data_IF_004993548546
#
_entry.id   IF_004993548546
#
_cell.length_a   1.000
_cell.length_b   1.000
_cell.length_c   1.000
_cell.angle_alpha   90.00
_cell.angle_beta   90.00
_cell.angle_gamma   90.00
#
_symmetry.space_group_name_H-M   'P 1'
#
loop_
_entity.id
_entity.type
_entity.pdbx_description
1 polymer ?
#
# COMPACT_ATOMS: atom_id res chain seq x y z
N UNK A 1 28.67 -20.32 4.54
CA UNK A 1 28.76 -18.85 5.23
C UNK A 1 27.43 -18.74 3.77
N UNK A 2 26.22 -17.23 4.51
CA UNK A 2 24.90 -17.14 4.12
C UNK A 2 25.18 -15.32 3.25
N UNK A 3 26.10 -14.83 3.61
CA UNK A 3 26.33 -13.31 3.39
C UNK A 3 26.17 -13.23 1.67
N UNK A 4 26.62 -14.06 0.99
CA UNK A 4 26.56 -13.60 -0.62
C UNK A 4 24.74 -13.84 -1.13
N UNK A 5 24.20 -15.23 -0.56
CA UNK A 5 22.79 -15.12 -0.84
C UNK A 5 21.45 -13.88 -1.19
N UNK A 6 21.52 -13.33 0.33
CA UNK A 6 20.77 -11.75 0.06
C UNK A 6 20.96 -11.07 -0.85
N UNK A 7 22.41 -10.71 -1.40
CA UNK A 7 22.51 -9.51 -2.40
C UNK A 7 22.17 -10.20 -3.80
N UNK A 8 22.61 -11.42 -3.95
CA UNK A 8 22.19 -11.81 -4.95
C UNK A 8 20.48 -12.11 -5.20
N UNK A 9 20.11 -12.68 -4.22
CA UNK A 9 18.53 -12.46 -4.35
C UNK A 9 17.86 -11.15 -4.27
N UNK A 10 18.18 -10.12 -3.76
CA UNK A 10 17.63 -9.06 -4.37
C UNK A 10 17.87 -8.13 -5.58
N UNK A 11 19.47 -8.27 -6.03
CA UNK A 11 19.77 -8.01 -7.50
C UNK A 11 19.41 -8.84 -8.65
N UNK A 12 19.36 -10.23 -8.72
CA UNK A 12 19.04 -11.46 -10.05
C UNK A 12 17.80 -11.95 -9.67
N UNK A 13 17.19 -12.19 -8.38
CA UNK A 13 15.92 -12.77 -8.23
C UNK A 13 14.23 -11.53 -8.15
N UNK A 14 15.08 -10.93 -7.71
CA UNK A 14 13.53 -10.00 -7.19
C UNK A 14 13.66 -8.94 -8.23
N UNK A 15 14.60 -8.27 -8.31
CA UNK A 15 14.91 -6.80 -9.68
C UNK A 15 14.90 -7.48 -10.93
N UNK A 16 16.24 -8.67 -11.19
CA UNK A 16 16.43 -8.86 -12.59
C UNK A 16 15.07 -9.43 -13.14
N UNK A 17 14.86 -10.71 -12.69
CA UNK A 17 14.02 -12.09 -13.00
C UNK A 17 12.60 -11.52 -12.49
N UNK A 18 12.21 -10.75 -11.32
CA UNK A 18 10.68 -10.94 -11.00
C UNK A 18 10.17 -9.59 -11.45
N UNK A 19 11.20 -8.57 -11.91
CA UNK A 19 10.83 -6.96 -11.96
C UNK A 19 9.76 -6.53 -10.87
N UNK A 20 10.53 -6.98 -9.54
CA UNK A 20 9.40 -6.60 -8.16
C UNK A 20 9.22 -5.24 -8.13
N UNK A 21 8.37 -4.91 -7.42
CA UNK A 21 8.30 -3.40 -7.69
C UNK A 21 9.00 -2.90 -5.99
N UNK A 22 9.54 -1.59 -5.78
CA UNK A 22 10.37 -0.80 -5.16
C UNK A 22 9.91 -1.13 -3.69
N UNK A 23 8.73 -1.13 -3.56
CA UNK A 23 8.37 -1.68 -1.98
C UNK A 23 7.90 -2.80 -1.67
N UNK A 24 7.84 -3.99 -2.44
CA UNK A 24 8.20 -5.07 -2.36
C UNK A 24 9.65 -5.33 -1.76
N UNK A 25 10.58 -5.24 -2.62
CA UNK A 25 11.77 -5.25 -2.61
C UNK A 25 12.36 -4.43 -1.09
N UNK A 26 11.76 -3.45 -0.87
CA UNK A 26 12.01 -2.85 0.48
C UNK A 26 11.39 -3.82 1.57
N UNK A 27 10.23 -4.20 1.75
CA UNK A 27 9.15 -4.90 2.33
C UNK A 27 10.51 -6.28 2.73
N UNK A 28 10.86 -6.94 1.54
CA UNK A 28 11.63 -7.99 1.87
C UNK A 28 13.02 -7.75 2.31
N UNK A 29 13.60 -6.33 2.10
CA UNK A 29 14.51 -6.11 2.80
C UNK A 29 14.33 -5.84 4.20
N UNK A 30 13.39 -5.75 4.50
CA UNK A 30 13.00 -5.23 6.18
C UNK A 30 12.80 -6.23 6.62
N UNK A 31 12.36 -7.14 6.07
CA UNK A 31 12.50 -8.63 6.66
C UNK A 31 13.47 -9.19 7.26
N UNK A 32 13.90 -9.68 6.27
CA UNK A 32 15.41 -10.36 6.34
C UNK A 32 16.52 -9.52 7.19
N UNK A 33 16.56 -7.81 7.27
CA UNK A 33 17.36 -7.09 7.90
C UNK A 33 17.32 -7.60 9.39
N UNK A 34 15.84 -7.59 9.70
CA UNK A 34 15.23 -7.38 11.21
C UNK A 34 15.42 -9.11 11.31
N UNK A 35 15.73 -10.27 10.77
CA UNK A 35 15.56 -11.71 10.86
C UNK A 35 17.57 -11.88 11.03
N UNK A 36 18.40 -11.23 10.49
CA UNK A 36 19.41 -10.63 10.89
C UNK A 36 20.15 -10.42 11.89
N UNK A 37 19.43 -9.37 12.03
CA UNK A 37 19.28 -8.73 14.17
C UNK A 37 19.00 -9.55 14.95
N UNK A 38 18.17 -9.97 14.96
CA UNK A 38 17.70 -11.00 15.74
C UNK A 38 18.45 -12.32 16.31
N UNK A 39 18.74 -13.07 15.19
CA UNK A 39 19.93 -13.84 15.03
C UNK A 39 21.45 -13.87 15.62
N UNK A 40 21.82 -12.19 15.24
CA UNK A 40 22.60 -11.52 16.15
C UNK A 40 22.76 -11.00 17.11
N UNK A 41 21.42 -10.94 17.79
CA UNK A 41 21.33 -10.75 19.10
C UNK A 41 21.31 -11.98 20.15
N UNK A 42 20.94 -13.41 19.48
CA UNK A 42 20.92 -14.28 20.26
C UNK A 42 21.92 -14.97 20.07
N UNK A 43 22.69 -15.22 19.06
CA UNK A 43 23.74 -15.66 18.92
C UNK A 43 25.27 -15.36 19.61
N UNK A 44 25.33 -13.68 19.21
CA UNK A 44 26.73 -12.87 19.20
C UNK A 44 27.01 -13.18 17.88
N UNK A 45 26.73 -13.81 16.72
CA UNK A 45 27.34 -13.92 15.43
C UNK A 45 27.00 -12.63 14.74
N UNK A 46 27.85 -12.16 14.01
CA UNK A 46 27.71 -11.11 12.99
C UNK A 46 26.71 -11.81 11.78
N UNK A 47 26.26 -10.63 10.83
CA UNK A 47 25.47 -11.53 9.79
C UNK A 47 26.41 -12.25 8.67
N UNK A 48 28.07 -11.39 8.33
CA UNK A 48 28.53 -11.67 7.99
C UNK A 48 29.12 -13.44 7.96
N UNK A 49 29.17 -13.15 8.97
CA UNK A 49 29.51 -14.97 10.03
C UNK A 49 28.40 -16.17 9.48
N UNK A 50 27.50 -15.57 9.57
CA UNK A 50 26.58 -16.51 9.65
C UNK A 50 26.20 -18.11 9.07
N UNK A 51 25.94 -18.86 9.15
CA UNK A 51 25.75 -20.23 8.36
C UNK A 51 24.37 -20.80 8.32
N UNK A 52 24.15 -22.00 7.65
CA UNK A 52 22.53 -22.13 7.44
C UNK A 52 21.78 -22.41 8.83
N UNK A 53 22.96 -23.43 9.55
CA UNK A 53 22.32 -23.52 11.20
C UNK A 53 21.75 -22.91 12.00
N UNK A 54 22.29 -21.55 11.80
CA UNK A 54 22.20 -20.14 12.54
C UNK A 54 20.73 -20.11 12.03
N UNK A 55 20.16 -20.40 10.81
CA UNK A 55 18.76 -20.19 9.94
C UNK A 55 18.16 -21.27 10.06
N UNK A 56 18.02 -22.08 11.15
CA UNK A 56 17.26 -23.60 11.25
C UNK A 56 15.72 -22.78 11.80
N UNK A 57 14.51 -23.78 10.99
CA UNK A 57 13.58 -23.71 11.27
C UNK A 57 12.54 -23.32 12.72
N UNK A 58 13.30 -23.57 13.52
CA UNK A 58 13.41 -23.12 15.33
C UNK A 58 13.64 -21.83 15.34
N UNK A 59 15.01 -20.99 15.05
CA UNK A 59 15.37 -20.30 14.96
C UNK A 59 14.29 -18.78 14.45
N UNK A 60 13.92 -19.26 12.68
CA UNK A 60 12.95 -18.73 12.27
C UNK A 60 11.41 -18.33 12.94
N UNK A 61 11.12 -19.61 13.59
CA UNK A 61 10.18 -19.64 14.35
C UNK A 61 9.92 -18.73 15.85
N UNK A 62 10.75 -19.03 16.51
CA UNK A 62 11.50 -18.14 17.28
C UNK A 62 11.33 -16.03 16.66
N UNK A 63 11.92 -16.14 16.19
CA UNK A 63 11.79 -15.08 15.48
C UNK A 63 10.50 -13.87 14.83
N UNK A 64 9.61 -15.09 14.60
CA UNK A 64 8.20 -15.20 14.15
C UNK A 64 7.89 -14.93 15.31
N UNK A 65 8.02 -15.38 16.74
CA UNK A 65 7.30 -15.46 17.65
C UNK A 65 7.45 -13.49 18.62
N UNK A 66 8.43 -13.24 18.71
CA UNK A 66 9.51 -12.67 19.15
C UNK A 66 8.83 -11.13 18.45
N UNK A 67 8.55 -10.95 17.04
CA UNK A 67 7.68 -10.19 16.22
C UNK A 67 6.43 -9.50 16.98
N UNK A 68 5.65 -11.20 17.26
CA UNK A 68 4.10 -10.66 17.66
C UNK A 68 4.08 -10.47 19.00
N UNK A 69 5.39 -10.92 19.92
CA UNK A 69 5.53 -10.46 21.42
C UNK A 69 6.11 -9.83 21.44
N UNK A 70 7.16 -9.07 21.12
CA UNK A 70 8.05 -7.98 21.93
C UNK A 70 7.88 -6.99 21.04
N UNK A 71 7.59 -7.07 19.56
CA UNK A 71 7.42 -5.86 18.71
C UNK A 71 5.84 -5.58 18.15
N UNK A 72 5.04 -6.37 18.80
CA UNK A 72 3.46 -6.23 18.97
C UNK A 72 2.81 -6.23 17.48
N UNK A 73 3.33 -6.95 16.49
CA UNK A 73 3.34 -7.15 15.05
C UNK A 73 2.09 -7.70 15.00
N UNK A 74 0.82 -7.32 14.32
CA UNK A 74 -0.43 -8.17 13.70
C UNK A 74 0.61 -9.54 13.10
N UNK A 75 -0.50 -10.53 13.34
CA UNK A 75 -0.46 -11.89 12.49
C UNK A 75 -0.32 -11.92 11.06
N UNK A 76 -0.73 -10.84 10.25
CA UNK A 76 -0.98 -10.62 8.93
C UNK A 76 0.62 -10.17 8.55
N UNK A 77 1.38 -9.01 9.35
CA UNK A 77 2.67 -8.36 9.59
C UNK A 77 3.57 -9.59 9.30
N UNK A 78 2.94 -10.61 10.34
CA UNK A 78 4.25 -11.79 10.66
C UNK A 78 4.17 -12.78 9.41
N UNK A 79 3.01 -12.95 8.94
CA UNK A 79 2.72 -13.71 7.97
C UNK A 79 3.58 -13.28 6.43
N UNK A 80 3.27 -11.84 6.49
CA UNK A 80 4.10 -10.89 5.14
C UNK A 80 5.43 -11.08 5.53
N UNK A 81 6.35 -11.14 6.52
CA UNK A 81 7.40 -11.94 6.62
C UNK A 81 8.09 -12.96 6.68
N UNK A 82 7.07 -13.90 6.89
CA UNK A 82 7.70 -15.24 6.23
C UNK A 82 7.59 -15.64 4.80
N UNK A 83 6.49 -14.94 4.32
CA UNK A 83 6.39 -15.17 3.04
C UNK A 83 7.88 -14.50 2.33
N UNK A 84 8.41 -13.20 2.75
CA UNK A 84 9.95 -12.78 2.48
C UNK A 84 10.99 -13.87 2.68
N UNK A 85 10.98 -14.29 4.08
CA UNK A 85 11.83 -15.36 4.54
C UNK A 85 11.73 -16.60 3.66
N UNK A 86 10.89 -17.22 3.08
CA UNK A 86 10.12 -18.16 2.19
C UNK A 86 10.57 -18.11 0.72
N UNK A 87 10.51 -16.63 0.10
CA UNK A 87 11.12 -16.27 -1.12
C UNK A 87 12.35 -16.44 -1.20
N UNK A 88 13.49 -15.92 0.04
CA UNK A 88 14.62 -16.06 -0.06
C UNK A 88 15.37 -17.66 0.11
N UNK A 89 14.50 -18.57 0.86
CA UNK A 89 14.99 -20.03 1.04
C UNK A 89 14.60 -20.86 0.04
N UNK A 90 13.64 -20.44 -1.17
CA UNK A 90 13.02 -20.68 -1.82
C UNK A 90 14.19 -20.52 -3.22
N UNK A 91 14.78 -19.02 -3.17
CA UNK A 91 16.01 -18.99 -3.90
C UNK A 91 17.27 -19.74 -4.04
N UNK A 92 17.48 -20.04 -2.85
CA UNK A 92 18.39 -20.35 -1.74
C UNK A 92 18.45 -22.27 -2.08
N UNK A 93 17.36 -22.96 -1.73
CA UNK A 93 17.64 -24.11 -2.39
C UNK A 93 18.24 -24.76 -4.09
N UNK A 94 18.32 -23.70 -4.47
CA UNK A 94 18.41 -24.09 -6.33
C UNK A 94 19.73 -23.80 -6.41
N UNK A 95 20.62 -22.85 -5.19
CA UNK A 95 21.82 -22.76 -5.28
C UNK A 95 22.94 -23.60 -4.11
N UNK A 96 22.24 -24.25 -3.16
CA UNK A 96 22.75 -24.83 -2.00
C UNK A 96 21.94 -25.85 -1.90
N UNK A 97 21.61 -26.96 -2.77
CA UNK A 97 21.13 -28.60 -2.66
C UNK A 97 21.85 -29.02 -1.26
N UNK A 98 22.91 -28.60 -0.68
CA UNK A 98 23.64 -29.51 0.02
C UNK A 98 22.59 -29.46 1.36
N UNK A 99 22.14 -27.93 1.56
CA UNK A 99 20.89 -27.79 2.14
C UNK A 99 19.69 -27.88 2.35
N UNK A 100 19.40 -28.53 1.51
CA UNK A 100 17.79 -28.50 0.85
C UNK A 100 17.04 -29.22 2.31
N UNK A 101 17.43 -30.60 2.68
CA UNK A 101 16.49 -30.77 4.33
C UNK A 101 16.49 -29.45 5.07
N UNK A 102 17.13 -29.03 5.51
CA UNK A 102 17.23 -27.91 6.37
C UNK A 102 16.36 -26.41 5.69
N UNK A 103 16.27 -26.09 4.63
CA UNK A 103 15.75 -25.19 3.94
C UNK A 103 14.23 -25.93 3.73
N UNK A 104 13.67 -27.01 3.12
CA UNK A 104 12.67 -27.64 3.22
C UNK A 104 11.85 -27.14 4.75
N UNK A 105 12.41 -27.78 5.84
CA UNK A 105 11.97 -27.21 7.10
C UNK A 105 11.31 -26.07 7.51
N UNK A 106 11.97 -24.60 6.64
CA UNK A 106 11.43 -23.59 7.11
C UNK A 106 10.91 -23.12 5.76
N UNK A 107 10.66 -23.90 4.34
CA UNK A 107 9.70 -23.56 4.17
C UNK A 107 8.45 -24.43 4.48
N UNK A 108 8.11 -25.29 4.93
CA UNK A 108 7.08 -25.70 6.05
C UNK A 108 6.89 -25.16 7.11
N UNK A 109 7.14 -24.12 7.47
CA UNK A 109 6.72 -23.20 8.54
C UNK A 109 5.34 -22.31 8.11
N UNK A 110 4.41 -23.34 8.73
CA UNK A 110 2.41 -22.72 8.07
C UNK A 110 2.66 -20.84 8.28
N UNK A 111 1.72 -20.48 7.46
CA UNK A 111 0.96 -19.04 8.40
C UNK A 111 -0.06 -19.19 9.08
N UNK A 112 0.28 -18.17 10.19
CA UNK A 112 -0.98 -18.37 11.18
C UNK A 112 -2.08 -17.80 10.39
N UNK A 113 -3.06 -18.89 10.80
CA UNK A 113 -4.59 -18.27 10.69
C UNK A 113 -5.27 -16.45 11.17
N UNK A 114 -5.64 -15.89 10.71
CA UNK A 114 -6.05 -14.67 10.88
C UNK A 114 -7.59 -14.09 10.91
N UNK A 115 -8.19 -13.64 11.54
CA UNK A 115 -9.56 -12.78 10.69
C UNK A 115 -9.33 -11.89 10.11
N UNK A 116 -9.65 -11.85 8.59
CA UNK A 116 -10.11 -11.17 7.42
C UNK A 116 -11.16 -10.18 8.20
N UNK A 117 -10.94 -8.90 8.59
CA UNK A 117 -11.44 -8.13 8.58
C UNK A 117 -12.69 -7.75 7.85
N UNK A 118 -14.07 -7.88 8.00
CA UNK A 118 -15.22 -7.44 7.21
C UNK A 118 -14.53 -6.17 6.37
N UNK A 119 -15.05 -6.17 4.81
CA UNK A 119 -14.58 -5.12 4.37
C UNK A 119 -16.14 -4.27 4.43
N UNK A 120 -15.91 -2.77 5.22
CA UNK A 120 -16.78 -1.91 5.41
C UNK A 120 -16.67 -1.16 4.22
N UNK A 121 -18.01 -1.63 3.34
CA UNK A 121 -18.90 -0.67 2.12
C UNK A 121 -19.42 0.62 2.48
N UNK A 122 -19.30 1.53 2.18
CA UNK A 122 -19.88 2.70 2.30
C UNK A 122 -21.26 2.35 1.48
N UNK A 123 -22.55 3.45 2.01
CA UNK A 123 -23.66 3.28 1.73
C UNK A 123 -23.74 4.99 0.79
N UNK A 124 -24.87 4.83 0.02
CA UNK A 124 -24.80 5.78 -0.53
C UNK A 124 -24.92 7.49 0.34
N UNK A 125 -25.79 6.79 1.19
CA UNK A 125 -25.34 8.31 2.42
C UNK A 125 -24.48 8.67 2.94
N UNK A 126 -23.74 7.91 3.33
CA UNK A 126 -22.23 8.11 3.69
C UNK A 126 -21.72 8.96 2.22
N UNK A 127 -21.41 8.37 1.57
CA UNK A 127 -20.91 9.16 0.46
C UNK A 127 -21.04 10.00 0.16
N UNK A 128 -22.50 10.96 -0.04
CA UNK A 128 -22.98 11.87 0.06
C UNK A 128 -22.92 12.62 1.51
N UNK A 129 -23.12 12.21 1.67
CA UNK A 129 -22.44 12.93 3.68
C UNK A 129 -20.86 13.52 3.24
N UNK A 130 -19.97 12.36 3.13
CA UNK A 130 -18.75 12.86 2.70
C UNK A 130 -18.26 13.62 2.20
N UNK A 131 -19.00 13.78 0.71
CA UNK A 131 -19.04 14.63 -0.13
C UNK A 131 -19.10 15.82 -0.17
N UNK A 132 -20.05 16.19 0.77
CA UNK A 132 -20.72 17.50 1.08
C UNK A 132 -19.49 18.25 2.34
N UNK A 133 -19.26 17.26 3.06
CA UNK A 133 -17.92 17.31 4.30
C UNK A 133 -16.55 18.58 3.58
N UNK A 134 -15.87 18.19 2.26
CA UNK A 134 -15.70 19.47 2.43
C UNK A 134 -15.98 21.01 2.16
N UNK A 135 -14.94 22.25 2.74
CA UNK A 135 -15.39 23.39 2.91
C UNK A 135 -15.49 23.84 0.80
N UNK A 136 -16.20 24.98 1.18
CA UNK A 136 -16.30 25.17 -0.67
C UNK A 136 -15.47 26.38 -0.71
N UNK A 137 -15.47 26.99 0.49
CA UNK A 137 -14.86 28.37 0.60
C UNK A 137 -13.53 28.52 0.28
N UNK A 138 -12.80 27.22 0.76
CA UNK A 138 -10.91 26.97 1.15
C UNK A 138 -10.84 26.20 -0.02
N UNK A 139 -9.65 27.11 -0.34
CA UNK A 139 -9.06 25.91 -1.78
C UNK A 139 -8.70 24.50 -1.50
N UNK A 140 -8.74 24.33 -0.29
CA UNK A 140 -8.32 22.93 -0.28
C UNK A 140 -9.82 22.27 0.54
N UNK A 141 -10.35 22.54 0.74
CA UNK A 141 -11.56 21.83 0.20
C UNK A 141 -12.33 21.75 -1.23
N UNK A 142 -12.41 22.65 -1.60
CA UNK A 142 -12.57 22.67 -3.39
C UNK A 142 -11.95 21.37 -4.26
N UNK A 143 -10.49 21.39 -3.87
CA UNK A 143 -9.38 20.11 -3.92
C UNK A 143 -9.95 18.97 -3.82
N UNK A 144 -10.11 18.59 -2.39
CA UNK A 144 -10.50 17.37 -1.40
C UNK A 144 -11.94 16.85 -2.11
N UNK A 145 -12.81 18.06 -2.54
CA UNK A 145 -14.20 17.39 -2.66
C UNK A 145 -13.88 16.96 -4.13
N UNK A 146 -13.03 17.61 -5.03
CA UNK A 146 -12.83 16.93 -6.67
C UNK A 146 -12.24 15.48 -6.24
N UNK A 147 -11.01 15.39 -5.36
CA UNK A 147 -10.29 14.56 -5.32
C UNK A 147 -11.59 13.32 -4.45
N UNK A 148 -11.96 13.76 -3.45
CA UNK A 148 -12.86 11.90 -3.27
C UNK A 148 -13.91 11.32 -4.07
N UNK A 149 -14.55 12.68 -4.83
CA UNK A 149 -15.87 12.47 -5.85
C UNK A 149 -14.74 11.62 -6.55
N UNK A 150 -13.75 11.96 -7.59
CA UNK A 150 -12.55 11.08 -8.30
C UNK A 150 -12.38 10.47 -7.60
N UNK A 151 -12.25 9.73 -6.49
CA UNK A 151 -12.01 8.46 -5.59
C UNK A 151 -12.80 7.58 -5.76
N UNK A 152 -14.07 7.85 -5.32
CA UNK A 152 -15.26 7.38 -5.48
C UNK A 152 -15.81 6.35 -6.45
N UNK A 153 -16.16 7.63 -7.50
CA UNK A 153 -16.46 7.14 -8.80
C UNK A 153 -15.61 5.80 -9.38
N UNK A 154 -14.54 6.50 -9.41
CA UNK A 154 -13.55 5.76 -9.59
C UNK A 154 -12.78 4.12 -9.14
N UNK A 155 -12.95 4.30 -8.12
CA UNK A 155 -12.04 3.13 -7.22
C UNK A 155 -10.83 3.33 -6.86
N UNK A 156 -10.27 4.21 -7.58
CA UNK A 156 -8.83 3.98 -7.30
C UNK A 156 -7.68 4.17 -6.42
N UNK A 157 -6.70 3.25 -6.20
CA UNK A 157 -5.62 3.22 -5.41
C UNK A 157 -5.75 4.72 -4.73
N UNK A 158 -5.44 4.59 -3.80
CA UNK A 158 -4.77 6.00 -3.12
C UNK A 158 -3.20 6.11 -3.67
N UNK A 159 -2.49 5.45 -3.94
CA UNK A 159 -1.02 5.56 -4.76
C UNK A 159 -1.38 5.95 -6.00
N UNK A 160 -2.46 5.32 -6.72
CA UNK A 160 -3.08 5.75 -8.37
C UNK A 160 -3.70 7.30 -8.19
N UNK A 161 -4.49 7.45 -7.40
CA UNK A 161 -4.66 8.77 -7.14
C UNK A 161 -3.69 10.01 -6.78
N UNK A 162 -2.99 9.84 -6.24
CA UNK A 162 -1.84 10.34 -5.71
C UNK A 162 -0.92 10.88 -6.62
N UNK A 163 -0.50 9.53 -7.88
CA UNK A 163 0.03 9.59 -8.65
C UNK A 163 -0.21 10.75 -10.06
N UNK A 164 -1.70 11.06 -9.95
CA UNK A 164 -2.35 11.64 -11.12
C UNK A 164 -1.62 12.73 -11.59
N UNK A 165 -1.19 12.88 -12.55
CA UNK A 165 -0.66 14.39 -13.24
C UNK A 165 -2.39 15.29 -13.84
N UNK A 166 -1.81 16.41 -14.20
CA UNK A 166 -3.36 17.48 -15.27
C UNK A 166 -3.85 16.64 -16.10
N UNK A 167 -2.84 16.09 -16.97
CA UNK A 167 -2.40 15.49 -18.18
C UNK A 167 -3.34 14.18 -18.01
N UNK A 168 -3.62 13.61 -17.06
CA UNK A 168 -3.77 12.30 -16.86
C UNK A 168 -5.19 12.55 -17.00
N UNK A 169 -6.48 13.71 -17.19
CA UNK A 169 -7.90 13.86 -17.24
C UNK A 169 -8.13 14.36 -18.63
N UNK A 170 -8.88 13.40 -19.23
CA UNK A 170 -9.36 13.74 -20.33
C UNK A 170 -10.92 14.44 -20.03
N UNK A 171 -11.22 15.39 -20.00
CA UNK A 171 -12.65 15.93 -20.17
C UNK A 171 -13.69 15.93 -21.65
N UNK A 172 -14.93 16.49 -21.72
CA UNK A 172 -15.68 16.50 -22.47
C UNK A 172 -16.13 15.30 -23.33
N UNK A 173 -16.22 14.88 -24.12
CA UNK A 173 -16.53 13.63 -24.92
C UNK A 173 -15.57 13.15 -24.98
N UNK A 174 -15.83 11.55 -24.23
CA UNK A 174 -15.11 10.61 -23.73
C UNK A 174 -14.41 10.52 -22.70
N UNK A 175 -14.78 11.88 -21.59
CA UNK A 175 -14.08 11.90 -20.79
C UNK A 175 -13.79 10.87 -19.70
N UNK A 176 -12.28 10.68 -19.11
CA UNK A 176 -11.80 9.36 -18.91
C UNK A 176 -10.77 10.42 -17.94
N UNK A 177 -10.08 9.12 -16.97
CA UNK A 177 -9.20 9.06 -16.18
C UNK A 177 -7.74 8.37 -16.71
N UNK A 178 -6.98 8.65 -16.85
CA UNK A 178 -5.83 7.97 -17.54
C UNK A 178 -5.48 7.14 -16.06
N UNK A 179 -5.10 6.18 -15.52
CA UNK A 179 -4.24 5.54 -14.29
C UNK A 179 -3.19 4.19 -14.93
N UNK A 180 -2.09 4.36 -13.94
CA UNK A 180 -1.27 3.23 -14.21
C UNK A 180 -1.67 2.05 -13.17
N UNK A 181 -2.02 1.18 -13.83
CA UNK A 181 -2.35 -0.27 -12.63
C UNK A 181 -1.17 -0.94 -11.64
N UNK A 182 -1.33 -2.45 -11.81
CA UNK A 182 -0.16 -3.18 -11.26
C UNK A 182 0.52 -3.58 -12.27
N UNK A 183 1.88 -3.52 -12.91
CA UNK A 183 2.33 -4.24 -14.04
C UNK A 183 2.57 -3.26 -15.08
N UNK A 184 2.13 -1.31 -14.48
CA UNK A 184 2.25 -0.68 -15.42
C UNK A 184 1.19 -0.47 -16.42
N UNK A 185 0.96 -1.16 -16.44
CA UNK A 185 -0.74 -1.35 -17.40
C UNK A 185 -1.52 -0.03 -16.96
N UNK A 186 -1.72 0.75 -17.92
CA UNK A 186 -2.33 2.44 -18.17
C UNK A 186 -4.17 1.45 -18.64
N UNK A 187 -4.65 2.01 -17.89
CA UNK A 187 -6.10 1.94 -17.96
C UNK A 187 -7.03 3.29 -17.98
N UNK A 188 -8.05 3.26 -19.08
CA UNK A 188 -8.46 4.70 -19.12
C UNK A 188 -9.84 4.67 -17.82
N UNK A 189 -10.25 5.10 -17.44
CA UNK A 189 -11.60 5.20 -16.44
C UNK A 189 -12.61 6.03 -16.65
N UNK A 190 -13.75 5.89 -17.34
CA UNK A 190 -15.06 7.01 -17.77
C UNK A 190 -15.41 7.79 -16.31
N UNK A 191 -15.53 8.85 -16.94
CA UNK A 191 -15.67 10.15 -15.75
C UNK A 191 -17.00 10.32 -16.16
N UNK A 192 -18.10 10.25 -15.12
CA UNK A 192 -19.48 10.78 -14.74
C UNK A 192 -19.51 12.35 -15.11
N UNK A 193 -20.59 13.48 -15.88
CA UNK A 193 -20.43 14.55 -15.59
C UNK A 193 -20.84 15.42 -14.24
N UNK A 194 -20.91 15.11 -13.47
CA UNK A 194 -20.74 15.57 -12.13
C UNK A 194 -19.20 15.46 -11.36
N UNK A 195 -18.69 14.66 -11.89
CA UNK A 195 -17.40 13.99 -11.33
C UNK A 195 -16.46 15.36 -12.35
N UNK A 196 -16.69 14.98 -13.12
CA UNK A 196 -16.49 16.22 -14.80
C UNK A 196 -16.04 17.10 -14.51
N UNK A 197 -17.33 18.03 -14.04
CA UNK A 197 -17.22 19.48 -13.86
C UNK A 197 -16.71 19.83 -12.28
N UNK A 198 -16.68 18.84 -11.34
CA UNK A 198 -15.88 19.15 -10.12
C UNK A 198 -14.04 19.29 -10.83
N UNK A 199 -13.76 18.29 -11.39
CA UNK A 199 -12.53 18.28 -12.31
C UNK A 199 -11.94 19.61 -12.89
N UNK A 200 -13.09 19.87 -13.73
CA UNK A 200 -13.25 20.91 -14.38
C UNK A 200 -12.53 22.40 -13.95
N UNK A 201 -13.41 22.22 -12.79
CA UNK A 201 -13.55 23.73 -11.86
C UNK A 201 -11.61 23.49 -11.16
N UNK A 202 -11.87 22.72 -10.52
CA UNK A 202 -10.46 22.42 -10.05
C UNK A 202 -9.13 22.86 -10.91
N UNK A 203 -9.25 22.00 -12.37
CA UNK A 203 -7.86 22.40 -12.90
C UNK A 203 -7.91 23.58 -13.14
N UNK A 204 -9.00 24.37 -13.95
CA UNK A 204 -9.16 25.82 -13.89
C UNK A 204 -8.43 27.02 -12.67
N UNK A 205 -8.78 26.52 -11.73
CA UNK A 205 -8.32 27.03 -10.18
C UNK A 205 -7.27 26.55 -10.16
N UNK A 206 -6.61 25.52 -10.29
CA UNK A 206 -5.36 25.04 -9.92
C UNK A 206 -4.38 25.85 -10.98
N UNK A 207 -4.43 26.24 -11.97
CA UNK A 207 -3.94 26.49 -13.52
C UNK A 207 -2.45 26.04 -13.15
N UNK A 208 -2.72 23.95 -13.26
CA UNK A 208 -1.24 23.25 -13.83
C UNK A 208 -1.31 23.31 -14.89
N UNK A 209 0.00 22.97 -15.61
CA UNK A 209 0.88 22.69 -16.73
C UNK A 209 0.68 21.08 -16.57
N UNK A 210 0.69 20.23 -17.74
CA UNK A 210 0.72 18.82 -18.13
C UNK A 210 1.94 18.14 -17.04
N UNK A 211 1.50 17.34 -16.43
CA UNK A 211 3.04 16.67 -16.02
C UNK A 211 2.68 16.96 -14.55
N UNK A 212 2.09 18.28 -14.01
CA UNK A 212 2.03 18.94 -12.70
C UNK A 212 1.48 17.88 -12.06
N UNK A 213 1.46 17.85 -10.43
CA UNK A 213 0.03 16.56 -9.95
C UNK A 213 -1.28 17.33 -9.83
N UNK A 214 -2.03 16.17 -9.94
CA UNK A 214 -3.59 16.68 -10.19
C UNK A 214 -3.70 17.33 -8.66
N UNK A 215 -3.48 16.55 -7.45
CA UNK A 215 -3.56 16.81 -5.99
C UNK A 215 -2.51 17.39 -5.32
N UNK A 216 -2.53 18.77 -5.24
CA UNK A 216 -1.18 19.41 -5.19
C UNK A 216 -1.12 20.27 -3.40
N UNK A 217 -0.66 20.04 -2.73
CA UNK A 217 -0.19 21.12 -1.80
C UNK A 217 -0.24 22.91 -2.26
N UNK A 218 -0.67 23.73 -1.30
CA UNK A 218 -0.14 24.81 -1.78
C UNK A 218 0.90 25.47 -2.35
N UNK A 219 1.97 24.95 -2.01
CA UNK A 219 3.17 25.27 -2.86
C UNK A 219 3.61 24.24 -3.95
N UNK A 220 2.40 23.49 -4.97
CA UNK A 220 2.22 22.92 -5.96
C UNK A 220 3.21 21.09 -5.66
N UNK A 221 3.39 21.05 -4.63
CA UNK A 221 4.03 19.60 -4.04
C UNK A 221 2.61 18.38 -4.18
N UNK A 222 3.22 17.40 -5.03
CA UNK A 222 2.20 16.21 -4.68
C UNK A 222 1.83 15.94 -3.26
N UNK A 223 0.63 15.45 -3.30
CA UNK A 223 0.18 15.11 -1.86
C UNK A 223 0.23 13.39 -1.74
N UNK A 224 1.32 13.30 -0.49
CA UNK A 224 1.41 11.76 0.07
C UNK A 224 -0.02 11.35 0.49
N UNK A 225 0.02 10.00 -0.18
CA UNK A 225 -0.93 8.86 1.27
C UNK A 225 -0.96 9.19 2.50
N UNK A 226 -0.16 9.53 2.96
CA UNK A 226 -0.83 9.78 4.92
C UNK A 226 -1.68 11.43 4.82
N UNK A 227 -0.83 12.66 4.02
CA UNK A 227 -1.47 13.58 3.99
C UNK A 227 -3.33 13.18 3.47
N UNK A 228 -3.50 12.36 2.19
CA UNK A 228 -4.67 11.58 1.97
C UNK A 228 -5.33 11.02 3.24
N UNK A 229 -5.07 10.36 3.69
CA UNK A 229 -5.67 9.77 4.66
C UNK A 229 -5.83 10.91 5.88
N UNK A 230 -5.22 11.42 5.88
CA UNK A 230 -5.41 12.65 7.28
C UNK A 230 -6.68 13.50 6.49
N UNK A 231 -6.79 13.47 5.20
CA UNK A 231 -7.75 15.01 5.01
C UNK A 231 -9.20 13.67 4.99
N UNK A 232 -9.27 12.56 4.38
CA UNK A 232 -9.85 11.88 4.31
C UNK A 232 -10.85 11.72 6.16
N UNK A 233 -9.82 11.61 7.09
CA UNK A 233 -10.17 11.47 8.41
C UNK A 233 -10.81 13.09 9.11
N UNK A 234 -9.92 13.77 8.75
CA UNK A 234 -10.92 15.65 8.89
C UNK A 234 -12.53 15.59 8.17
N UNK A 235 -12.80 15.09 6.95
CA UNK A 235 -14.11 15.00 5.73
C UNK A 235 -14.20 13.99 7.00
N UNK A 236 -14.35 12.79 7.38
CA UNK A 236 -15.15 11.99 8.07
C UNK A 236 -15.81 12.31 9.24
N UNK A 237 -14.71 13.20 10.39
CA UNK A 237 -15.08 13.85 11.34
C UNK A 237 -16.51 15.03 11.15
N UNK A 238 -15.66 15.97 9.57
CA UNK A 238 -17.15 17.03 9.82
C UNK A 238 -18.55 16.09 9.11
N UNK A 239 -18.33 15.33 8.34
CA UNK A 239 -19.55 14.28 8.05
C UNK A 239 -20.55 13.51 9.00
N UNK A 240 -19.27 13.31 10.01
CA UNK A 240 -20.42 12.94 10.91
C UNK A 240 -21.62 13.36 11.97
N UNK A 241 -20.81 15.02 11.40
CA UNK A 241 -22.25 15.62 12.42
C UNK A 241 -23.49 15.69 11.35
N UNK A 242 -23.55 15.27 10.32
CA UNK A 242 -24.57 15.72 9.35
C UNK A 242 -25.10 14.01 9.55
N UNK A 243 -24.05 12.68 9.42
CA UNK A 243 -24.39 11.51 9.66
C UNK A 243 -23.69 10.58 10.45
N UNK A 244 -24.19 10.79 11.73
CA UNK A 244 -23.03 10.16 13.15
C UNK A 244 -22.74 8.79 12.81
N UNK A 245 -23.46 8.12 12.21
CA UNK A 245 -23.07 6.44 11.96
C UNK A 245 -22.06 6.40 11.12
N UNK A 246 -21.03 7.59 10.65
CA UNK A 246 -19.55 7.49 10.10
C UNK A 246 -18.53 7.23 11.34
N UNK A 247 -18.86 7.35 12.32
CA UNK A 247 -18.13 7.75 13.98
C UNK A 247 -17.78 5.95 14.03
N UNK A 248 -18.39 5.34 13.98
CA UNK A 248 -18.68 3.96 13.93
C UNK A 248 -17.14 2.97 13.17
N UNK A 249 -16.97 3.95 12.03
CA UNK A 249 -16.21 2.97 11.10
C UNK A 249 -15.38 3.46 10.76
N UNK A 250 -14.16 2.83 10.84
CA UNK A 250 -13.02 2.68 10.43
C UNK A 250 -12.79 3.38 8.16
N UNK A 251 -13.01 4.61 8.37
CA UNK A 251 -13.34 5.27 6.76
C UNK A 251 -11.49 5.70 6.68
N UNK A 252 -10.77 4.79 5.80
CA UNK A 252 -9.24 4.77 5.54
C UNK A 252 -9.69 4.81 3.81
N UNK A 253 -8.47 5.49 2.54
CA UNK A 253 -8.61 5.23 1.56
C UNK A 253 -9.28 4.60 0.76
N UNK A 254 -8.46 3.11 1.02
CA UNK A 254 -9.18 1.48 0.42
C UNK A 254 -10.68 1.67 0.53
N UNK A 255 -11.52 1.87 1.55
CA UNK A 255 -12.72 1.81 2.11
C UNK A 255 -13.40 2.65 0.55
N UNK A 256 -12.87 3.74 0.43
CA UNK A 256 -13.43 4.66 -1.03
C UNK A 256 -13.63 3.81 -2.23
N UNK A 257 -13.43 2.40 -2.46
CA UNK A 257 -12.97 1.80 -3.52
C UNK A 257 -14.65 0.71 -3.38
N UNK A 258 -15.21 0.16 -2.19
CA UNK A 258 -16.11 -0.18 -2.39
C UNK A 258 -17.78 0.20 -1.56
N UNK A 259 -17.98 0.70 -2.82
CA UNK A 259 -19.48 1.79 -2.65
C UNK A 259 -20.64 0.24 -2.62
N UNK A 260 -21.46 0.34 -2.20
CA UNK A 260 -22.57 -0.36 -2.43
C UNK A 260 -23.88 0.64 -3.12
N UNK A 261 -23.55 0.09 -4.66
CA UNK A 261 -24.69 1.15 -5.35
C UNK A 261 -25.95 -0.13 -4.86
N UNK A 262 -26.80 0.99 -4.46
CA UNK A 262 -28.10 0.83 -4.09
C UNK A 262 -29.01 0.30 -5.31
#
# INVERSE_FOLDING_TARGET
>A
MIAPIPQAFFTERLARRRQASPRTIAAYRDAIRLLLGFVQQRTGTTPAKLDWNNLSSDVISAFLNHLEAERGNSTRTRNVRLAAIRSLFSYAVLQHPEHALLIQRVLDIPPKRFDKRTVTFLTTQWVDALLAAPDPKRWEGRRDKAMLALAVQTGLRVTELTSLNCDDITLGDGAAVRCEGKGRKQRPVPLDRPVQNLLSAWLNERAGRAGDPLFCTRTGRRLSRDAVAQRLGTHTQTAARSCPSLLDKSIHPHVLRHIVSA
#
